data_IF_337737607139
#
_entry.id   IF_337737607139
#
_cell.length_a   1.000
_cell.length_b   1.000
_cell.length_c   1.000
_cell.angle_alpha   90.00
_cell.angle_beta   90.00
_cell.angle_gamma   90.00
#
_symmetry.space_group_name_H-M   'P 1'
#
loop_
_entity.id
_entity.type
_entity.pdbx_description
1 polymer ?
#
# COMPACT_ATOMS: atom_id res chain seq x y z
N UNK A 1 2.91 -6.57 -12.60
CA UNK A 1 2.93 -5.86 -10.88
C UNK A 1 3.81 -4.36 -11.23
N UNK A 2 3.67 -3.39 -10.83
CA UNK A 2 3.94 -2.50 -11.69
C UNK A 2 3.73 -1.44 -10.24
N UNK A 3 5.45 -0.70 -9.79
CA UNK A 3 4.70 0.22 -8.42
C UNK A 3 6.44 1.19 -9.11
N UNK A 4 5.61 2.61 -8.49
CA UNK A 4 6.74 3.54 -8.69
C UNK A 4 6.80 3.88 -6.97
N UNK A 5 8.27 4.45 -6.19
CA UNK A 5 8.25 5.04 -5.18
C UNK A 5 9.40 6.08 -5.42
N UNK A 6 9.31 7.02 -4.01
CA UNK A 6 10.03 8.26 -3.90
C UNK A 6 10.77 7.75 -2.79
N UNK A 7 10.80 8.50 -2.11
CA UNK A 7 11.22 9.20 -0.49
C UNK A 7 10.56 9.28 0.35
N UNK A 8 8.97 9.11 0.31
CA UNK A 8 7.98 9.67 1.08
C UNK A 8 7.03 8.53 0.62
N UNK A 9 6.73 8.26 -0.53
CA UNK A 9 5.78 7.74 -1.65
C UNK A 9 5.35 6.53 -1.97
N UNK A 10 4.84 5.60 -2.26
CA UNK A 10 4.75 4.35 -2.80
C UNK A 10 3.83 4.25 -3.57
N UNK A 11 3.40 4.60 -5.00
CA UNK A 11 2.16 4.02 -5.86
C UNK A 11 2.64 2.73 -6.59
N UNK A 12 1.49 2.07 -5.98
CA UNK A 12 0.95 0.52 -6.66
C UNK A 12 -0.31 0.60 -7.70
N UNK A 13 0.76 -0.34 -8.90
CA UNK A 13 -0.62 -0.19 -10.09
C UNK A 13 -1.44 -1.61 -9.85
N UNK A 14 -2.91 -1.72 -9.43
CA UNK A 14 -3.05 -2.85 -9.12
C UNK A 14 -3.93 -3.54 -10.85
N UNK A 15 -5.12 -2.49 -11.38
CA UNK A 15 -5.15 -3.30 -12.57
C UNK A 15 -4.18 -2.54 -13.60
N UNK A 16 -4.62 -3.43 -14.86
CA UNK A 16 -4.27 -2.57 -16.23
C UNK A 16 -5.39 -1.85 -16.76
N UNK A 17 -5.31 -1.05 -17.44
CA UNK A 17 -6.57 0.17 -17.68
C UNK A 17 -7.44 -0.21 -18.91
N UNK A 18 -7.17 -1.78 -19.24
CA UNK A 18 -8.12 -2.67 -19.95
C UNK A 18 -8.88 -3.54 -18.99
N UNK A 19 -8.72 -3.86 -17.97
CA UNK A 19 -9.78 -4.21 -17.27
C UNK A 19 -11.00 -3.67 -16.12
N UNK A 20 -10.42 -2.33 -16.53
CA UNK A 20 -11.07 -1.42 -15.61
C UNK A 20 -12.43 -0.78 -15.98
N UNK A 21 -12.71 -0.70 -17.31
CA UNK A 21 -13.93 -0.55 -18.18
C UNK A 21 -14.80 -0.67 -18.18
N UNK A 22 -15.11 -2.17 -17.46
CA UNK A 22 -16.15 -2.74 -17.16
C UNK A 22 -16.66 -3.01 -15.73
N UNK A 23 -15.69 -3.17 -14.74
CA UNK A 23 -15.84 -4.00 -13.60
C UNK A 23 -15.68 -2.70 -12.23
N UNK A 24 -16.68 -2.20 -11.26
CA UNK A 24 -15.98 -1.67 -10.13
C UNK A 24 -15.24 -2.23 -9.07
N UNK A 25 -14.00 -2.45 -9.94
CA UNK A 25 -12.84 -3.03 -8.61
C UNK A 25 -12.08 -2.23 -8.15
N UNK A 26 -12.20 -2.72 -6.90
CA UNK A 26 -11.27 -2.10 -5.88
C UNK A 26 -10.67 -3.20 -5.38
N UNK A 27 -9.68 -2.12 -5.18
CA UNK A 27 -8.25 -3.34 -4.18
C UNK A 27 -8.40 -2.83 -2.81
N UNK A 28 -8.60 -4.34 -1.99
CA UNK A 28 -8.51 -3.64 -0.22
C UNK A 28 -7.24 -3.35 0.23
N UNK A 29 -7.02 -2.53 0.92
CA UNK A 29 -5.66 -2.14 1.65
C UNK A 29 -5.96 -2.51 3.22
N UNK A 30 -4.71 -3.04 3.80
CA UNK A 30 -4.84 -3.72 4.93
C UNK A 30 -3.80 -3.04 5.33
N UNK A 31 -3.51 -2.59 7.02
CA UNK A 31 -2.31 -2.09 7.47
C UNK A 31 -1.84 -2.67 8.47
N UNK A 32 -0.87 -3.25 8.78
CA UNK A 32 -0.18 -3.68 9.99
C UNK A 32 0.99 -3.15 10.62
N UNK A 33 1.15 -3.63 11.91
CA UNK A 33 2.76 -2.91 12.50
C UNK A 33 3.30 -4.23 12.57
N UNK A 34 4.50 -3.81 12.60
CA UNK A 34 5.63 -5.15 12.41
C UNK A 34 5.94 -5.14 11.05
N UNK A 35 6.88 -6.78 11.13
CA UNK A 35 7.50 -7.27 10.42
C UNK A 35 6.94 -8.45 10.03
N UNK A 36 5.76 -9.02 10.51
CA UNK A 36 5.97 -10.40 10.10
C UNK A 36 4.98 -10.43 8.55
N UNK A 37 5.70 -11.07 7.68
CA UNK A 37 5.13 -10.91 6.11
C UNK A 37 4.54 -12.70 6.30
N UNK A 38 4.13 -13.21 7.00
CA UNK A 38 4.02 -14.36 6.75
C UNK A 38 1.91 -14.34 6.37
N UNK A 39 1.59 -15.26 4.84
CA UNK A 39 1.07 -15.48 4.41
C UNK A 39 0.03 -13.99 3.76
N UNK A 40 0.89 -12.94 3.77
CA UNK A 40 0.50 -11.41 3.25
C UNK A 40 0.35 -11.26 1.50
N UNK A 41 1.18 -12.34 1.24
CA UNK A 41 1.40 -12.31 0.17
C UNK A 41 2.91 -12.39 -1.01
N UNK A 42 2.99 -11.55 -2.38
CA UNK A 42 4.02 -11.65 -2.67
C UNK A 42 4.69 -9.82 -2.03
N UNK A 43 6.12 -9.84 -1.59
CA UNK A 43 6.48 -9.06 -1.51
C UNK A 43 7.12 -8.25 -2.63
N UNK A 44 6.45 -6.81 -2.88
CA UNK A 44 6.85 -5.53 -4.02
C UNK A 44 7.72 -4.77 -3.50
N UNK A 45 7.83 -4.51 -2.51
CA UNK A 45 9.03 -3.32 -1.69
C UNK A 45 8.91 -3.16 -0.32
N UNK A 46 10.48 -3.13 0.11
CA UNK A 46 11.05 -3.28 1.13
C UNK A 46 11.80 -2.03 1.53
N UNK A 47 11.71 -1.49 1.96
CA UNK A 47 12.40 -0.07 2.27
C UNK A 47 11.83 0.61 3.02
N UNK A 48 12.82 1.80 3.81
CA UNK A 48 12.29 2.90 4.42
C UNK A 48 11.52 3.88 3.49
N UNK A 49 10.84 4.27 4.33
CA UNK A 49 10.04 5.80 3.66
C UNK A 49 10.34 7.00 4.78
N UNK A 50 10.31 8.63 4.36
CA UNK A 50 10.58 9.36 4.96
C UNK A 50 9.11 9.97 5.08
N UNK A 51 8.93 10.07 6.77
CA UNK A 51 7.54 10.44 7.44
C UNK A 51 8.09 11.77 7.93
N UNK A 52 7.87 13.24 7.84
CA UNK A 52 8.02 14.20 7.99
C UNK A 52 7.33 14.68 9.61
N UNK A 53 6.18 13.96 9.32
CA UNK A 53 4.57 14.34 10.79
C UNK A 53 4.50 12.78 10.99
N UNK A 54 4.39 11.89 11.98
CA UNK A 54 4.28 11.02 12.92
C UNK A 54 2.48 10.22 12.23
N UNK A 55 2.36 10.45 10.80
CA UNK A 55 1.21 9.92 10.17
C UNK A 55 1.73 9.77 8.69
N UNK A 56 0.63 8.33 8.16
CA UNK A 56 1.11 7.85 6.82
C UNK A 56 -0.46 7.35 6.08
N UNK A 57 -0.68 8.47 5.39
CA UNK A 57 -1.95 8.59 4.33
C UNK A 57 -2.07 7.70 3.15
N UNK A 58 -2.92 6.50 3.46
CA UNK A 58 -3.30 5.51 2.34
C UNK A 58 -4.40 5.88 1.52
N UNK A 59 -4.81 5.70 0.26
CA UNK A 59 -5.86 5.98 -0.67
C UNK A 59 -5.57 5.54 -1.82
N UNK A 60 -6.61 6.34 -2.41
CA UNK A 60 -6.59 5.88 -4.50
C UNK A 60 -5.55 7.19 -4.84
N UNK A 61 -4.93 7.24 -6.08
CA UNK A 61 -4.13 8.39 -6.37
C UNK A 61 -5.34 9.30 -7.00
N UNK A 62 -6.61 8.48 -7.18
CA UNK A 62 -7.67 9.19 -8.20
C UNK A 62 -8.75 9.85 -7.06
N UNK A 63 -8.50 9.87 -5.78
CA UNK A 63 -9.39 10.55 -4.25
C UNK A 63 -8.77 11.58 -4.07
N UNK A 64 -9.95 12.72 -3.69
CA UNK A 64 -8.60 13.83 -3.06
C UNK A 64 -7.78 13.68 -1.54
N UNK A 65 -7.19 14.38 -1.33
CA UNK A 65 -6.18 13.92 -0.12
C UNK A 65 -6.48 13.94 1.11
N UNK A 66 -7.78 14.81 1.24
CA UNK A 66 -8.93 14.68 2.32
C UNK A 66 -9.48 13.78 2.75
N UNK A 67 -10.13 12.52 1.50
CA UNK A 67 -10.55 11.58 1.69
C UNK A 67 -9.55 10.34 1.74
N UNK A 68 -8.57 10.63 2.00
CA UNK A 68 -7.60 9.26 2.26
C UNK A 68 -7.45 8.83 3.31
N UNK A 69 -7.21 7.59 3.62
CA UNK A 69 -7.20 7.44 5.31
C UNK A 69 -5.79 7.30 6.01
N UNK A 70 -5.72 8.21 7.17
CA UNK A 70 -4.70 8.53 8.19
C UNK A 70 -4.30 7.22 8.50
N UNK A 71 -3.10 7.33 9.04
CA UNK A 71 -2.25 6.39 10.04
C UNK A 71 -2.01 6.33 10.86
N UNK A 72 -1.74 6.72 12.25
CA UNK A 72 -1.43 7.60 13.22
C UNK A 72 0.15 6.76 13.60
N UNK A 73 1.32 7.29 13.39
CA UNK A 73 2.74 6.63 12.99
C UNK A 73 2.82 6.92 15.05
N UNK A 74 3.89 6.33 15.33
CA UNK A 74 4.60 6.63 16.63
C UNK A 74 5.55 7.49 16.94
N UNK A 75 6.36 7.77 16.13
CA UNK A 75 7.76 8.43 15.40
C UNK A 75 7.80 8.72 13.75
N UNK A 76 8.54 10.07 14.11
CA UNK A 76 8.62 10.75 12.46
C UNK A 76 10.27 10.20 11.57
N UNK A 77 10.46 10.47 10.43
CA UNK A 77 11.99 10.00 10.40
C UNK A 77 11.72 9.10 9.42
N UNK A 78 12.84 8.08 9.17
CA UNK A 78 13.06 6.73 8.44
C UNK A 78 12.50 6.02 9.10
N UNK A 79 11.27 5.33 8.20
CA UNK A 79 10.24 4.11 8.63
C UNK A 79 10.45 3.06 7.65
N UNK A 80 10.80 1.68 8.16
CA UNK A 80 10.79 0.81 7.42
C UNK A 80 9.52 0.32 6.85
N UNK A 81 9.14 0.42 6.02
CA UNK A 81 7.83 0.06 4.76
C UNK A 81 8.03 -1.06 4.58
N UNK A 82 7.21 -2.19 4.27
CA UNK A 82 6.92 -2.79 3.46
C UNK A 82 5.29 -3.22 2.46
N UNK A 83 5.47 -3.50 1.33
CA UNK A 83 4.18 -3.79 0.82
C UNK A 83 3.79 -4.88 -0.02
N UNK A 84 3.33 -5.44 0.39
CA UNK A 84 2.77 -7.10 -0.04
C UNK A 84 1.53 -6.95 -0.87
N UNK A 85 1.17 -7.82 -1.97
CA UNK A 85 0.21 -7.78 -2.82
C UNK A 85 -0.05 -9.29 -3.09
N UNK A 86 -1.46 -9.52 -2.66
CA UNK A 86 -2.21 -11.18 -3.78
C UNK A 86 -3.15 -10.79 -4.14
N UNK A 87 -3.66 -11.74 -4.86
CA UNK A 87 -5.18 -12.22 -5.41
C UNK A 87 -6.12 -12.64 -4.37
N UNK A 88 -7.00 -11.82 -4.29
CA UNK A 88 -8.46 -12.70 -3.39
C UNK A 88 -9.22 -13.99 -3.89
N UNK A 89 -8.65 -13.80 -5.67
CA UNK A 89 -9.13 -15.07 -5.87
C UNK A 89 -8.57 -15.31 -7.35
N UNK A 90 -8.56 -16.48 -7.80
CA UNK A 90 -7.46 -16.70 -9.30
C UNK A 90 -7.87 -15.72 -10.38
N UNK A 91 -7.04 -14.71 -11.17
CA UNK A 91 -7.34 -13.82 -12.25
C UNK A 91 -8.28 -12.93 -11.52
N UNK A 92 -8.14 -12.30 -10.30
CA UNK A 92 -8.81 -10.98 -9.76
C UNK A 92 -7.80 -9.82 -10.20
N UNK A 93 -6.36 -10.54 -10.42
CA UNK A 93 -5.55 -9.34 -10.41
C UNK A 93 -5.27 -8.92 -9.41
N UNK A 94 -4.10 -7.79 -8.80
CA UNK A 94 -4.08 -7.55 -7.10
C UNK A 94 -4.85 -6.64 -7.05
N UNK A 95 -5.90 -7.64 -5.96
CA UNK A 95 -7.10 -6.65 -5.49
C UNK A 95 -6.61 -6.56 -4.12
N UNK A 96 -5.66 -7.11 -3.32
CA UNK A 96 -5.58 -7.07 -2.55
C UNK A 96 -4.08 -6.37 -1.72
N UNK A 97 -3.80 -5.53 -1.07
CA UNK A 97 -2.38 -4.50 -1.06
C UNK A 97 -2.27 -4.71 0.67
N UNK A 98 -1.39 -5.58 0.87
CA UNK A 98 -0.87 -5.19 2.73
C UNK A 98 0.05 -4.45 2.70
N UNK A 99 0.35 -3.51 3.85
CA UNK A 99 0.88 -2.59 4.11
C UNK A 99 1.67 -2.79 5.38
N UNK A 100 2.82 -3.22 6.18
CA UNK A 100 3.55 -3.15 7.24
C UNK A 100 4.45 -1.78 7.40
N UNK A 101 3.92 -1.41 8.76
CA UNK A 101 5.07 -0.25 9.15
C UNK A 101 5.53 -1.00 10.04
N UNK A 102 7.04 -0.47 10.28
CA UNK A 102 7.37 -0.77 11.11
C UNK A 102 8.14 0.34 11.82
N UNK A 103 7.32 0.95 12.92
CA UNK A 103 7.06 2.27 13.32
C UNK A 103 7.78 2.44 15.36
N UNK A 104 8.29 1.15 15.79
CA UNK A 104 8.35 1.29 16.65
C UNK A 104 9.57 1.75 17.54
#
# INVERSE_FOLDING_TARGET
MEFIADESSIHVFTFADDQDEHADRTADVHVYRGTDTTGLGRLIFDAPLIFPQPECTIGSGLVAEDDRQHVSLRRTGSIPVRVLTRESQPGNGTDVINVLIDDR
#
